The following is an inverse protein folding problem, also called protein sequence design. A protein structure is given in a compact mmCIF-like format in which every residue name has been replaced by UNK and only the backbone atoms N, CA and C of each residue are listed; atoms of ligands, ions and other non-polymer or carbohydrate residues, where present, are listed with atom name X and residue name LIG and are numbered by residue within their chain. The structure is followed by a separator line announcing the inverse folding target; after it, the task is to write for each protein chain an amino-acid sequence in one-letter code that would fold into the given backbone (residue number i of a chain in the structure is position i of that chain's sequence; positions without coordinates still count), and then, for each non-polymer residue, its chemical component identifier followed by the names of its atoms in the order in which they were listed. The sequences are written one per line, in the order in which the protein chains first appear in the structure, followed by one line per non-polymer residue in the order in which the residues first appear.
data_IF_362005528710
#
_entry.id   IF_362005528710
#
_cell.length_a   1.000
_cell.length_b   1.000
_cell.length_c   1.000
_cell.angle_alpha   90.00
_cell.angle_beta   90.00
_cell.angle_gamma   90.00
#
_symmetry.space_group_name_H-M   'P 1'
#
loop_
_entity.id
_entity.type
_entity.pdbx_description
1 polymer ?
#
# COMPACT_ATOMS: atom_id res chain seq x y z
N UNK A 1 -12.34 -6.59 -4.40
CA UNK A 1 -11.84 -5.42 -4.07
C UNK A 1 -10.55 -5.98 -2.46
N UNK A 2 -9.65 -5.52 -2.49
CA UNK A 2 -8.77 -6.10 -2.09
C UNK A 2 -7.97 -4.96 -1.45
N UNK A 3 -7.61 -5.51 0.13
CA UNK A 3 -6.31 -4.49 0.69
C UNK A 3 -5.63 -5.41 1.67
N UNK A 4 -3.99 -4.40 1.30
CA UNK A 4 -2.81 -5.69 1.48
C UNK A 4 -2.32 -4.63 2.66
N UNK A 5 -2.21 -5.00 3.68
CA UNK A 5 -1.24 -3.56 4.66
C UNK A 5 0.32 -4.84 4.95
N UNK A 6 1.14 -3.98 5.23
CA UNK A 6 2.49 -4.31 5.64
C UNK A 6 3.34 -3.19 6.28
N UNK A 7 3.89 -3.35 7.38
CA UNK A 7 4.34 -2.86 8.41
C UNK A 7 5.74 -2.42 7.52
N UNK A 8 6.11 -0.83 7.96
CA UNK A 8 7.39 -0.95 7.49
C UNK A 8 8.72 -1.22 8.72
N UNK A 9 9.91 -0.33 8.29
CA UNK A 9 11.15 -0.84 8.91
C UNK A 9 11.47 0.22 9.95
N UNK A 10 11.02 1.26 10.17
CA UNK A 10 12.03 2.69 11.21
C UNK A 10 10.71 2.68 12.15
N UNK A 11 9.60 2.13 12.17
CA UNK A 11 8.52 2.51 13.51
C UNK A 11 8.02 1.64 13.86
N UNK A 12 7.34 1.34 15.24
CA UNK A 12 6.57 0.34 15.54
C UNK A 12 5.17 -0.01 14.60
N UNK A 13 4.63 0.93 14.65
CA UNK A 13 3.12 0.82 13.82
C UNK A 13 3.12 1.35 12.67
N UNK A 14 3.79 2.01 12.01
CA UNK A 14 3.90 2.71 10.78
C UNK A 14 3.41 1.39 9.72
N UNK A 15 2.90 2.00 8.56
CA UNK A 15 2.34 0.37 7.55
C UNK A 15 2.44 1.40 6.06
N UNK A 16 2.45 0.29 5.14
CA UNK A 16 1.98 0.84 3.50
C UNK A 16 0.76 -0.49 3.70
N UNK A 17 -0.03 0.77 3.36
CA UNK A 17 -1.79 -0.19 2.90
C UNK A 17 -1.77 0.30 1.44
N UNK A 18 -1.82 -1.40 0.53
CA UNK A 18 -2.13 -0.82 -0.69
C UNK A 18 -3.42 -1.69 -1.07
N UNK A 19 -4.41 -0.72 -1.79
CA UNK A 19 -5.94 -0.99 -2.05
C UNK A 19 -5.92 -1.19 -3.38
N UNK A 20 -6.17 -2.29 -3.41
CA UNK A 20 -7.06 -2.55 -5.16
C UNK A 20 -8.69 -2.86 -5.78
N UNK A 21 -8.80 -1.83 -6.32
CA UNK A 21 -10.68 -1.62 -6.47
C UNK A 21 -11.22 -2.41 -7.46
N UNK A 22 -12.09 -2.47 -7.84
CA UNK A 22 -12.92 -3.56 -8.75
C UNK A 22 -12.63 -3.04 -10.38
N UNK A 23 -12.32 -1.74 -10.88
CA UNK A 23 -11.88 -1.39 -12.11
C UNK A 23 -10.43 -1.39 -12.05
N UNK A 24 -9.34 -1.96 -11.00
CA UNK A 24 -8.48 -2.35 -11.16
C UNK A 24 -7.79 -0.62 -10.49
N UNK A 25 -8.57 0.07 -10.10
CA UNK A 25 -7.74 1.36 -9.70
C UNK A 25 -6.86 1.06 -8.22
N UNK A 26 -5.76 1.47 -8.37
CA UNK A 26 -4.81 1.09 -6.71
C UNK A 26 -4.91 2.47 -6.12
N UNK A 27 -4.94 2.35 -5.19
CA UNK A 27 -4.84 3.68 -3.91
C UNK A 27 -3.72 2.85 -2.90
N UNK A 28 -2.38 3.45 -2.87
CA UNK A 28 -1.80 3.40 -2.08
C UNK A 28 -1.43 4.39 -0.79
N UNK A 29 -1.50 4.39 0.27
CA UNK A 29 -2.08 4.75 1.86
C UNK A 29 -0.58 4.89 2.70
N UNK A 30 0.28 5.66 2.99
CA UNK A 30 1.13 5.77 3.97
C UNK A 30 0.49 5.97 5.07
N UNK A 31 0.70 4.71 6.10
CA UNK A 31 0.10 4.99 7.93
C UNK A 31 1.20 5.50 8.72
N UNK A 32 1.16 6.88 9.06
CA UNK A 32 1.92 6.71 10.08
C UNK A 32 2.03 6.34 11.37
N UNK A 33 2.86 5.87 12.32
CA UNK A 33 2.71 5.40 14.06
C UNK A 33 2.12 6.54 14.49
N UNK A 34 1.24 6.41 15.06
CA UNK A 34 0.34 7.34 15.85
C UNK A 34 1.11 7.66 16.96
N UNK A 35 2.25 7.50 17.47
CA UNK A 35 3.19 7.74 18.72
C UNK A 35 4.42 8.57 17.84
N UNK A 36 4.19 8.98 17.22
CA UNK A 36 5.24 9.60 16.40
C UNK A 36 4.48 11.34 16.04
N UNK A 37 5.30 12.10 17.14
CA UNK A 37 5.14 13.57 16.83
C UNK A 37 6.05 14.48 15.57
N UNK A 38 5.51 15.47 14.97
CA UNK A 38 4.33 15.80 14.84
C UNK A 38 3.15 15.57 13.49
N UNK A 39 3.88 14.22 13.03
CA UNK A 39 2.98 14.03 11.30
C UNK A 39 2.25 13.03 11.45
N UNK A 40 1.35 13.58 12.18
CA UNK A 40 -0.34 12.29 11.87
C UNK A 40 -0.90 12.24 10.39
N UNK A 41 -0.12 12.47 9.50
CA UNK A 41 -0.64 12.95 8.64
C UNK A 41 -0.84 11.65 7.12
N UNK A 42 -2.00 11.15 7.22
CA UNK A 42 -2.00 10.04 6.64
C UNK A 42 -2.21 10.64 5.09
N UNK A 43 -1.01 9.68 4.32
CA UNK A 43 -0.99 10.43 2.46
C UNK A 43 -1.09 9.39 2.16
N UNK A 44 -2.14 9.80 0.94
CA UNK A 44 -2.64 8.35 0.52
C UNK A 44 -2.61 9.23 -1.36
N UNK A 45 -1.91 8.39 -2.35
CA UNK A 45 -2.25 8.10 -3.96
C UNK A 45 -3.18 7.35 -4.35
N UNK A 46 -3.86 7.48 -5.86
CA UNK A 46 -4.52 6.94 -6.49
C UNK A 46 -4.53 7.14 -7.94
N UNK A 47 -4.48 5.49 -8.91
CA UNK A 47 -3.70 5.73 -10.05
C UNK A 47 -4.54 4.92 -10.54
N UNK A 48 -5.80 5.73 -11.36
CA UNK A 48 -6.83 5.07 -11.67
C UNK A 48 -6.41 4.29 -13.40
N UNK A 49 -7.58 3.44 -13.58
CA UNK A 49 -7.16 2.78 -15.04
C UNK A 49 -7.20 2.84 -16.23
N UNK A 50 -8.80 4.00 -16.23
CA UNK A 50 -9.50 3.89 -17.10
C UNK A 50 -9.77 6.02 -17.26
N UNK A 51 -9.93 6.55 -16.23
CA UNK A 51 -10.13 7.83 -16.70
C UNK A 51 -9.51 8.45 -15.49
N UNK A 52 -7.74 9.59 -16.79
CA UNK A 52 -7.42 10.24 -15.98
C UNK A 52 -5.51 9.42 -15.19
N UNK A 53 -5.74 7.98 -15.31
CA UNK A 53 -4.71 7.31 -14.89
C UNK A 53 -3.44 6.39 -16.00
N UNK A 54 -4.61 6.00 -16.68
CA UNK A 54 -4.03 4.80 -18.08
C UNK A 54 -2.32 5.28 -18.46
N UNK A 55 -2.25 6.19 -18.08
CA UNK A 55 -0.62 6.91 -18.95
C UNK A 55 0.76 6.31 -18.41
N UNK A 56 0.49 5.61 -17.20
CA UNK A 56 1.77 4.93 -16.52
C UNK A 56 1.74 3.25 -16.33
N UNK A 57 1.56 2.89 -17.65
CA UNK A 57 1.44 1.01 -17.95
C UNK A 57 2.54 0.28 -16.75
N UNK A 58 4.03 0.86 -16.60
CA UNK A 58 4.82 0.44 -15.74
C UNK A 58 5.15 0.38 -14.13
N UNK A 59 3.91 1.62 -14.17
CA UNK A 59 4.08 2.16 -13.03
C UNK A 59 3.20 0.95 -12.09
N UNK A 60 1.78 1.06 -13.22
CA UNK A 60 0.69 0.35 -12.78
C UNK A 60 1.28 -1.44 -12.38
N UNK A 61 1.98 -2.04 -13.42
CA UNK A 61 2.61 -3.29 -13.40
C UNK A 61 3.39 -3.48 -12.19
N UNK A 62 4.23 -2.36 -11.43
CA UNK A 62 5.31 -2.28 -10.35
C UNK A 62 4.52 -2.58 -9.71
N UNK A 63 2.85 -1.78 -9.41
CA UNK A 63 2.16 -1.95 -8.32
C UNK A 63 1.53 -3.42 -8.40
N UNK A 64 0.86 -3.91 -9.52
CA UNK A 64 0.24 -5.00 -8.85
C UNK A 64 1.15 -5.88 -8.65
N UNK A 65 2.84 -6.13 -9.06
CA UNK A 65 4.06 -6.84 -8.48
C UNK A 65 4.02 -6.59 -6.92
N UNK A 66 3.59 -5.52 -6.15
CA UNK A 66 3.95 -4.61 -5.26
C UNK A 66 3.05 -5.70 -4.35
N UNK A 67 1.46 -5.93 -4.81
CA UNK A 67 0.48 -6.55 -4.15
C UNK A 67 0.62 -7.36 -4.06
N UNK A 68 1.01 -8.31 -4.77
CA UNK A 68 1.54 -9.54 -5.04
C UNK A 68 3.00 -10.15 -4.25
N UNK A 69 4.08 -9.17 -3.91
CA UNK A 69 4.75 -9.42 -3.26
C UNK A 69 4.20 -9.17 -1.93
N UNK A 70 3.58 -8.26 -1.09
CA UNK A 70 3.19 -7.89 -0.35
C UNK A 70 2.29 -9.45 0.74
N UNK A 71 1.54 -10.09 -0.42
CA UNK A 71 0.41 -10.71 -0.05
C UNK A 71 1.32 -12.07 0.21
N UNK A 72 2.49 -12.06 -0.97
CA UNK A 72 3.27 -13.60 -0.03
C UNK A 72 4.00 -13.56 1.08
N UNK A 73 4.57 -12.18 1.33
CA UNK A 73 5.53 -12.07 2.18
C UNK A 73 4.06 -12.24 3.74
N UNK A 74 2.89 -11.68 3.98
CA UNK A 74 2.20 -11.96 4.49
C UNK A 74 1.93 -12.96 5.13
N UNK A 75 1.80 -13.79 3.72
CA UNK A 75 1.27 -15.83 3.67
C UNK A 75 2.53 -16.23 4.61
N UNK A 76 4.24 -16.25 4.09
CA UNK A 76 5.11 -16.62 3.97
C UNK A 76 5.63 -15.91 5.30
N UNK A 77 5.96 -15.12 5.52
CA UNK A 77 6.88 -14.22 6.46
C UNK A 77 6.07 -13.40 7.35
N UNK A 78 5.19 -13.44 8.00
CA UNK A 78 3.69 -12.75 8.92
C UNK A 78 4.43 -11.96 9.68
N UNK A 79 4.56 -10.39 9.77
CA UNK A 79 5.25 -10.12 10.56
C UNK A 79 4.87 -10.24 12.02
N UNK A 80 5.33 -10.07 13.39
CA UNK A 80 5.33 -10.63 14.57
C UNK A 80 5.55 -9.28 14.76
N UNK A 81 4.86 -8.22 15.48
CA UNK A 81 4.41 -7.11 16.03
C UNK A 81 4.01 -6.61 16.36
N UNK A 82 3.90 -8.08 18.35
CA UNK A 82 3.79 -7.79 19.45
C UNK A 82 3.96 -6.56 20.67
#
# INVERSE_FOLDING_TARGET
MKRIERFEDMSRRGRLAVHQQIDGDVIITVIPDPDERPRHQINSAEFCTLTGGGQSPNTRKALQDLIEAMEKDNKENPQNRD
#
